data_IF_066435620162
#
_entry.id   IF_066435620162
#
_cell.length_a   1.000
_cell.length_b   1.000
_cell.length_c   1.000
_cell.angle_alpha   90.00
_cell.angle_beta   90.00
_cell.angle_gamma   90.00
#
_symmetry.space_group_name_H-M   'P 1'
#
loop_
_entity.id
_entity.type
_entity.pdbx_description
1 polymer ?
#
# COMPACT_ATOMS: atom_id res chain seq x y z
N UNK A 1 -15.71 -19.55 12.90
CA UNK A 1 -15.17 -18.41 12.06
C UNK A 1 -14.98 -18.86 11.06
N UNK A 2 -15.69 -17.99 9.58
CA UNK A 2 -15.70 -18.01 8.71
C UNK A 2 -14.43 -17.95 8.23
N UNK A 3 -13.85 -18.40 7.22
CA UNK A 3 -12.69 -17.62 6.38
C UNK A 3 -12.58 -15.97 6.01
N UNK A 4 -13.84 -15.81 5.31
CA UNK A 4 -14.03 -14.20 4.88
C UNK A 4 -13.70 -13.43 6.30
N UNK A 5 -14.20 -14.23 7.36
CA UNK A 5 -14.44 -13.26 8.77
C UNK A 5 -13.07 -12.90 9.72
N UNK A 6 -12.19 -14.30 9.26
CA UNK A 6 -10.62 -14.12 9.48
C UNK A 6 -9.96 -12.79 8.88
N UNK A 7 -10.52 -12.96 6.98
CA UNK A 7 -9.49 -12.24 6.52
C UNK A 7 -9.95 -10.92 6.75
N UNK A 8 -11.57 -10.27 7.03
CA UNK A 8 -12.03 -9.27 7.52
C UNK A 8 -11.14 -8.71 8.63
N UNK A 9 -10.84 -9.54 10.02
CA UNK A 9 -10.31 -9.42 11.12
C UNK A 9 -8.36 -8.85 10.61
N UNK A 10 -8.16 -9.59 9.67
CA UNK A 10 -6.59 -9.40 9.85
C UNK A 10 -6.31 -8.32 9.28
N UNK A 11 -7.49 -7.54 7.92
CA UNK A 11 -7.54 -6.25 7.33
C UNK A 11 -7.96 -5.33 8.54
N UNK A 12 -8.42 -5.29 9.29
CA UNK A 12 -8.86 -4.32 10.37
C UNK A 12 -7.37 -4.36 11.56
N UNK A 13 -6.43 -5.42 11.47
CA UNK A 13 -5.53 -5.43 12.52
C UNK A 13 -4.52 -4.67 11.87
N UNK A 14 -4.23 -5.12 10.04
CA UNK A 14 -3.53 -4.42 9.57
C UNK A 14 -3.69 -2.71 9.13
N UNK A 15 -5.18 -2.06 9.68
CA UNK A 15 -5.55 -0.87 9.32
C UNK A 15 -5.09 -0.05 11.19
N UNK A 16 -5.48 -0.86 11.79
CA UNK A 16 -5.13 -0.35 13.36
C UNK A 16 -3.38 -0.19 13.55
N UNK A 17 -2.66 -1.27 13.02
CA UNK A 17 -1.32 -0.82 13.13
C UNK A 17 -0.78 0.48 11.85
N UNK A 18 -1.33 0.14 10.90
CA UNK A 18 -0.82 1.83 10.13
C UNK A 18 -1.03 3.11 10.76
N UNK A 19 -2.50 2.88 10.86
CA UNK A 19 -2.87 3.99 11.92
C UNK A 19 -2.25 4.60 13.01
N UNK A 20 -1.98 3.34 13.81
CA UNK A 20 -0.84 3.62 14.82
C UNK A 20 0.38 4.29 14.58
N UNK A 21 0.79 3.85 13.31
CA UNK A 21 2.66 4.52 12.80
C UNK A 21 1.52 5.80 12.09
N UNK A 22 1.05 5.86 11.53
CA UNK A 22 1.02 7.22 11.11
C UNK A 22 0.60 8.05 12.08
N UNK A 23 -0.07 7.97 13.08
CA UNK A 23 -0.54 8.74 14.18
C UNK A 23 0.81 8.94 15.16
N UNK A 24 1.63 7.98 15.24
CA UNK A 24 3.03 7.92 15.92
C UNK A 24 3.80 9.31 14.83
N UNK A 25 3.81 9.26 13.45
CA UNK A 25 4.72 9.52 12.76
C UNK A 25 4.46 11.18 12.83
N UNK A 26 2.63 11.22 13.09
CA UNK A 26 2.23 12.38 12.75
C UNK A 26 2.44 13.48 14.04
N UNK A 27 2.78 13.16 15.32
CA UNK A 27 3.32 13.90 16.31
C UNK A 27 4.73 15.07 16.39
N UNK A 28 5.71 14.51 15.03
CA UNK A 28 6.44 15.15 14.50
C UNK A 28 5.67 16.28 13.52
N UNK A 29 6.83 17.00 14.13
CA UNK A 29 6.49 18.37 12.87
C UNK A 29 6.39 17.91 11.86
N UNK A 30 5.99 18.04 10.44
CA UNK A 30 6.39 17.87 8.89
C UNK A 30 6.47 19.08 7.83
N UNK A 31 7.66 19.29 7.51
CA UNK A 31 7.11 20.40 6.30
C UNK A 31 6.01 20.14 5.57
N UNK A 32 4.87 21.07 5.23
CA UNK A 32 4.08 20.27 4.01
C UNK A 32 4.67 20.07 2.85
N UNK A 33 4.52 18.77 2.21
CA UNK A 33 5.00 18.66 0.82
C UNK A 33 6.41 17.53 1.28
N UNK A 34 7.43 17.92 2.19
CA UNK A 34 8.11 17.06 2.33
C UNK A 34 7.95 15.70 1.88
N UNK A 35 9.01 14.63 1.62
CA UNK A 35 8.95 12.83 1.98
C UNK A 35 8.33 12.55 3.40
N UNK A 36 8.51 13.02 4.30
CA UNK A 36 7.73 12.31 5.64
C UNK A 36 6.14 12.82 5.28
N UNK A 37 5.74 13.77 4.84
CA UNK A 37 4.57 14.14 4.61
C UNK A 37 3.94 13.20 3.59
N UNK A 38 4.60 12.60 2.66
CA UNK A 38 3.75 12.34 1.84
C UNK A 38 3.92 11.01 2.29
N UNK A 39 5.03 10.08 2.84
CA UNK A 39 4.94 8.80 3.23
C UNK A 39 4.24 9.04 4.75
N UNK A 40 3.33 9.90 5.58
CA UNK A 40 2.37 9.87 6.05
C UNK A 40 0.85 9.54 5.74
N UNK A 41 1.13 10.22 4.16
CA UNK A 41 -0.03 9.78 3.57
C UNK A 41 -0.27 8.19 2.88
N UNK A 42 1.07 7.52 2.66
CA UNK A 42 1.04 6.21 2.22
C UNK A 42 0.55 5.54 3.30
N UNK A 43 0.86 5.65 5.17
CA UNK A 43 0.33 5.45 6.01
C UNK A 43 -1.03 5.20 6.00
N UNK A 44 -1.66 6.34 5.76
CA UNK A 44 -3.07 6.61 6.44
C UNK A 44 -3.92 6.25 4.78
N UNK A 45 -3.28 6.37 4.18
CA UNK A 45 -4.62 5.50 2.74
C UNK A 45 -4.43 4.46 2.76
N UNK A 46 -3.18 3.71 2.92
CA UNK A 46 -2.99 2.50 3.52
C UNK A 46 -4.29 1.60 4.22
N UNK A 47 -4.34 2.46 5.49
CA UNK A 47 -5.11 2.16 6.55
C UNK A 47 -6.78 2.40 6.08
N UNK A 48 -7.02 2.98 5.13
CA UNK A 48 -8.36 3.62 5.10
C UNK A 48 -8.32 2.02 4.24
N UNK A 49 -7.32 1.80 2.94
CA UNK A 49 -7.65 0.56 2.08
C UNK A 49 -8.00 -0.83 2.52
N UNK A 50 -7.16 -0.80 3.96
CA UNK A 50 -7.27 -2.35 4.75
C UNK A 50 -8.92 -2.04 5.17
N UNK A 51 -9.59 -0.92 5.71
CA UNK A 51 -10.20 -1.18 6.01
C UNK A 51 -11.43 -1.08 5.30
N UNK A 52 -11.85 -0.62 4.24
CA UNK A 52 -12.69 -0.69 3.11
C UNK A 52 -12.42 -2.33 2.68
N UNK A 53 -11.31 -2.63 2.50
CA UNK A 53 -11.05 -4.39 2.44
C UNK A 53 -11.76 -4.97 3.85
N UNK A 54 -11.56 -4.83 4.84
CA UNK A 54 -12.32 -5.27 5.98
C UNK A 54 -13.91 -5.50 5.39
N UNK A 55 -14.58 -4.50 5.38
CA UNK A 55 -15.97 -4.30 5.06
C UNK A 55 -16.19 -4.84 3.95
N UNK A 56 -15.44 -4.80 2.66
CA UNK A 56 -15.61 -5.87 1.67
C UNK A 56 -15.96 -7.22 2.23
N UNK A 57 -14.99 -7.79 2.57
CA UNK A 57 -14.33 -9.39 2.94
C UNK A 57 -15.59 -9.42 4.04
N UNK A 58 -16.03 -8.70 5.15
CA UNK A 58 -17.22 -9.05 5.92
C UNK A 58 -18.31 -9.04 5.62
N UNK A 59 -18.93 -8.36 4.94
CA UNK A 59 -19.80 -7.96 4.79
C UNK A 59 -20.43 -8.39 3.14
N UNK A 60 -19.89 -7.69 1.99
CA UNK A 60 -20.26 -7.56 0.92
C UNK A 60 -19.78 -9.03 0.08
N UNK A 61 -18.53 -9.42 0.33
CA UNK A 61 -18.47 -11.02 -0.10
C UNK A 61 -19.07 -11.81 0.56
N UNK A 62 -19.22 -11.55 2.60
CA UNK A 62 -19.82 -12.88 2.93
C UNK A 62 -21.48 -13.06 2.81
N UNK A 63 -22.12 -12.15 2.39
CA UNK A 63 -23.33 -11.83 2.17
C UNK A 63 -23.97 -12.02 0.91
N UNK A 64 -22.42 -12.47 -0.36
CA UNK A 64 -22.68 -12.39 -1.68
C UNK A 64 -23.21 -11.13 -2.20
N UNK A 65 -22.98 -10.28 -1.92
CA UNK A 65 -23.52 -8.86 -2.29
C UNK A 65 -22.73 -8.24 -3.98
N UNK A 66 -23.31 -7.61 -4.67
CA UNK A 66 -21.80 -7.07 -5.58
C UNK A 66 -20.70 -5.66 -4.99
N UNK A 67 -19.84 -6.63 -5.49
CA UNK A 67 -18.45 -5.73 -5.16
C UNK A 67 -17.75 -4.86 -5.64
N UNK A 68 -18.03 -4.61 -6.97
CA UNK A 68 -17.89 -4.12 -7.72
C UNK A 68 -17.50 -2.34 -7.33
N UNK A 69 -18.38 -1.51 -6.47
CA UNK A 69 -18.31 -0.11 -6.34
C UNK A 69 -16.93 -0.49 -4.90
N UNK A 70 -17.38 -1.16 -4.37
CA UNK A 70 -16.24 -1.08 -3.02
C UNK A 70 -15.18 -1.55 -3.45
N UNK A 71 -14.72 -2.63 -4.44
CA UNK A 71 -13.45 -2.58 -5.27
C UNK A 71 -12.79 -1.65 -5.79
N UNK A 72 -14.04 -0.85 -6.31
CA UNK A 72 -13.62 0.18 -7.06
C UNK A 72 -12.82 1.14 -6.13
N UNK A 73 -13.62 1.52 -5.12
CA UNK A 73 -13.50 2.24 -4.35
C UNK A 73 -12.05 2.58 -3.19
N UNK A 74 -11.73 1.19 -2.97
CA UNK A 74 -10.48 0.30 -2.16
C UNK A 74 -9.28 0.00 -3.24
N UNK A 75 -9.38 0.53 -4.42
CA UNK A 75 -8.13 0.23 -5.55
C UNK A 75 -8.01 1.37 -5.91
N UNK A 76 -8.84 2.55 -6.04
CA UNK A 76 -8.55 3.87 -5.67
C UNK A 76 -7.93 4.41 -5.02
N UNK A 77 -7.72 3.98 -3.81
CA UNK A 77 -8.13 4.46 -2.44
C UNK A 77 -6.00 3.95 -2.35
N UNK A 78 -5.42 2.41 -3.63
CA UNK A 78 -4.39 1.41 -3.51
C UNK A 78 -3.57 2.98 -4.42
N UNK A 79 -4.24 3.45 -5.62
CA UNK A 79 -3.67 4.26 -6.45
C UNK A 79 -3.29 5.40 -5.66
N UNK A 80 -3.76 5.93 -4.55
CA UNK A 80 -3.56 7.02 -3.78
C UNK A 80 -2.53 6.85 -3.02
N UNK A 81 -2.35 5.45 -1.96
CA UNK A 81 -0.97 5.37 -1.60
C UNK A 81 0.14 4.99 -2.78
N UNK A 82 0.47 4.29 -3.90
CA UNK A 82 1.33 4.84 -5.01
C UNK A 82 1.80 5.91 -5.72
N UNK A 83 0.71 6.37 -5.50
CA UNK A 83 0.97 8.53 -6.08
C UNK A 83 1.77 8.37 -4.48
N UNK A 84 1.44 8.71 -3.67
CA UNK A 84 1.96 8.67 -2.34
C UNK A 84 3.55 8.63 -1.71
N UNK A 85 3.41 7.46 -2.12
CA UNK A 85 4.90 6.40 -2.31
C UNK A 85 6.05 6.83 -3.60
N UNK A 86 5.84 7.61 -4.58
CA UNK A 86 5.96 8.14 -5.97
C UNK A 86 6.59 9.74 -5.71
N UNK A 87 6.11 9.73 -4.51
CA UNK A 87 6.17 11.94 -4.37
C UNK A 87 6.76 11.38 -3.02
N UNK A 88 7.09 10.29 -2.23
CA UNK A 88 8.31 9.98 -1.31
C UNK A 88 9.29 9.86 -1.89
N UNK A 89 9.35 9.18 -2.70
CA UNK A 89 10.96 8.75 -2.93
C UNK A 89 11.24 10.10 -4.03
N UNK A 90 10.44 10.55 -4.73
CA UNK A 90 10.93 12.34 -5.34
C UNK A 90 11.17 12.90 -4.54
N UNK A 91 10.85 13.00 -3.41
CA UNK A 91 11.19 13.77 -1.98
C UNK A 91 12.68 13.71 -1.47
N UNK A 92 12.22 12.36 -1.24
CA UNK A 92 14.20 11.73 -0.51
C UNK A 92 14.90 11.82 -1.38
N UNK A 93 15.18 11.36 -2.71
CA UNK A 93 15.85 11.44 -3.10
C UNK A 93 16.47 12.10 -4.56
N UNK A 94 15.75 13.05 -4.88
CA UNK A 94 15.84 13.72 -6.54
C UNK A 94 15.94 15.09 -6.04
N UNK A 95 16.58 16.01 -6.97
CA UNK A 95 16.36 17.50 -6.97
C UNK A 95 15.31 18.26 -7.63
N UNK A 96 15.38 19.38 -7.01
CA UNK A 96 13.67 19.92 -7.13
C UNK A 96 13.17 20.03 -8.83
N UNK A 97 14.30 20.10 -9.34
CA UNK A 97 13.93 20.38 -11.04
C UNK A 97 13.22 18.13 -11.47
N UNK A 98 14.01 17.51 -10.73
CA UNK A 98 13.07 16.21 -11.45
C UNK A 98 12.10 15.35 -10.30
N UNK A 99 12.10 16.34 -9.44
CA UNK A 99 10.87 16.53 -8.10
C UNK A 99 9.90 16.53 -9.35
N UNK A 100 9.55 17.86 -10.30
CA UNK A 100 8.35 18.20 -10.84
C UNK A 100 7.95 17.24 -11.97
N UNK A 101 9.16 16.79 -12.84
CA UNK A 101 8.81 15.43 -13.46
C UNK A 101 7.69 14.40 -12.82
N UNK A 102 8.43 13.98 -11.81
CA UNK A 102 8.21 13.14 -10.97
C UNK A 102 6.22 13.11 -10.17
N UNK A 103 5.90 14.45 -9.83
CA UNK A 103 4.78 15.44 -9.54
C UNK A 103 3.79 15.01 -11.43
N UNK A 104 3.97 15.36 -12.41
CA UNK A 104 3.57 14.77 -13.59
C UNK A 104 3.26 13.34 -13.55
N UNK A 105 4.96 12.60 -13.26
CA UNK A 105 4.32 11.35 -13.83
C UNK A 105 3.28 10.86 -12.53
N UNK A 106 3.22 11.16 -11.22
CA UNK A 106 2.23 10.70 -10.45
C UNK A 106 0.88 10.57 -11.13
N UNK A 107 0.98 12.05 -11.20
CA UNK A 107 -0.70 12.34 -11.05
C UNK A 107 -1.22 12.15 -12.90
N UNK A 108 -0.68 11.91 -13.52
CA UNK A 108 -0.57 10.77 -14.28
C UNK A 108 -0.83 9.47 -14.26
N UNK A 109 -0.18 8.79 -14.15
CA UNK A 109 -0.18 7.29 -13.30
C UNK A 109 -1.51 7.17 -12.54
N UNK A 110 -1.85 8.11 -11.45
CA UNK A 110 -3.54 7.87 -10.59
C UNK A 110 -4.06 8.24 -11.59
N UNK A 111 -4.28 9.27 -12.57
CA UNK A 111 -5.13 9.38 -13.44
C UNK A 111 -5.33 8.01 -14.12
N UNK A 112 -4.97 7.28 -14.90
CA UNK A 112 -5.01 6.29 -15.96
C UNK A 112 -4.98 4.61 -14.85
N UNK A 113 -4.85 4.71 -13.15
CA UNK A 113 -4.95 3.90 -12.83
C UNK A 113 -6.54 3.97 -12.58
N UNK A 114 -6.61 5.51 -12.01
CA UNK A 114 -8.41 5.26 -11.79
C UNK A 114 -9.62 4.96 -12.93
N UNK A 115 -8.90 5.36 -14.09
CA UNK A 115 -10.16 4.73 -15.43
C UNK A 115 -9.65 3.29 -15.43
N UNK A 116 -8.49 2.94 -15.50
CA UNK A 116 -8.24 1.48 -15.59
C UNK A 116 -9.36 0.51 -14.79
N UNK A 117 -9.35 0.72 -12.93
CA UNK A 117 -10.20 0.50 -12.02
C UNK A 117 -11.39 0.57 -12.17
N UNK A 118 -11.79 1.89 -12.96
CA UNK A 118 -13.59 2.16 -13.28
C UNK A 118 -13.61 0.99 -14.80
N UNK A 119 -12.88 0.76 -15.54
CA UNK A 119 -13.24 0.39 -16.65
C UNK A 119 -12.90 -1.57 -16.61
N UNK A 120 -11.79 -2.13 -15.83
CA UNK A 120 -11.36 -3.54 -15.60
C UNK A 120 -11.59 -3.91 -14.09
N UNK A 121 -12.31 -5.07 -13.86
CA UNK A 121 -12.75 -5.42 -12.70
C UNK A 121 -11.51 -6.50 -12.36
N UNK A 122 -10.28 -6.14 -12.34
CA UNK A 122 -9.29 -6.64 -12.08
C UNK A 122 -8.06 -6.21 -11.39
N UNK A 123 -7.77 -7.12 -9.98
CA UNK A 123 -6.50 -7.06 -9.01
C UNK A 123 -5.03 -6.99 -9.73
N UNK A 124 -5.18 -7.21 -10.74
CA UNK A 124 -3.69 -7.17 -11.62
C UNK A 124 -3.37 -5.48 -12.08
N UNK A 125 -4.55 -4.94 -11.87
CA UNK A 125 -4.30 -3.41 -12.63
C UNK A 125 -3.67 -2.70 -11.68
N UNK A 126 -4.26 -2.88 -10.00
CA UNK A 126 -3.81 -2.62 -9.16
C UNK A 126 -1.95 -3.13 -8.80
N UNK A 127 -1.79 -4.57 -8.70
CA UNK A 127 -0.28 -4.59 -8.89
C UNK A 127 0.24 -4.23 -10.12
N UNK A 128 0.24 -4.08 -11.28
CA UNK A 128 0.74 -3.45 -12.32
C UNK A 128 1.17 -1.79 -11.95
N UNK A 129 -0.12 -1.33 -11.34
CA UNK A 129 0.72 0.24 -10.83
C UNK A 129 1.69 0.59 -9.57
N UNK A 130 1.51 -0.49 -8.50
CA UNK A 130 1.72 -0.19 -7.29
C UNK A 130 3.37 -0.67 -7.32
N UNK A 131 3.05 -2.17 -8.38
CA UNK A 131 5.03 -3.04 -8.26
C UNK A 131 6.15 -1.96 -8.68
N UNK A 132 6.26 -1.40 -9.92
CA UNK A 132 7.35 -0.32 -10.59
C UNK A 132 7.25 0.40 -9.24
N UNK A 133 6.77 0.93 -8.50
CA UNK A 133 6.92 2.63 -8.23
C UNK A 133 7.51 1.67 -6.24
N UNK A 134 7.31 0.65 -6.05
CA UNK A 134 7.68 -0.01 -5.16
C UNK A 134 9.11 -0.80 -5.46
N UNK A 135 9.45 -1.34 -6.65
CA UNK A 135 10.61 -1.53 -6.92
C UNK A 135 11.58 -0.37 -7.09
N UNK A 136 11.01 0.68 -7.87
CA UNK A 136 11.57 1.76 -7.67
C UNK A 136 12.34 2.65 -6.35
N UNK A 137 11.07 2.64 -4.82
CA UNK A 137 11.43 2.88 -4.22
C UNK A 137 12.51 2.08 -3.23
N UNK A 138 12.39 0.74 -3.20
CA UNK A 138 13.75 -0.32 -2.86
C UNK A 138 15.11 -0.04 -3.80
N UNK A 139 14.96 0.32 -4.82
CA UNK A 139 16.13 0.89 -5.37
C UNK A 139 16.89 2.01 -5.31
N UNK A 140 15.95 2.83 -4.82
CA UNK A 140 16.64 3.92 -4.18
C UNK A 140 17.22 3.88 -3.38
N UNK A 141 16.45 3.32 -2.45
CA UNK A 141 16.45 3.10 -0.68
C UNK A 141 18.69 2.38 -0.57
N UNK A 142 18.32 1.13 -1.60
CA UNK A 142 19.62 0.90 -1.41
C UNK A 142 20.95 1.18 -2.18
N UNK A 143 20.33 2.30 -2.86
CA UNK A 143 21.60 2.88 -3.63
C UNK A 143 21.70 3.95 -2.57
N UNK A 144 20.82 4.79 -1.88
CA UNK A 144 20.72 5.63 -0.99
C UNK A 144 21.47 5.48 0.25
N UNK A 145 21.66 4.12 0.53
CA UNK A 145 22.43 3.59 1.33
C UNK A 145 24.09 4.16 1.55
N UNK A 146 24.42 4.22 0.78
CA UNK A 146 26.16 4.07 0.21
C UNK A 146 26.18 5.76 0.59
N UNK A 147 24.91 6.78 0.82
CA UNK A 147 24.96 8.50 1.06
C UNK A 147 24.34 8.97 2.36
N UNK A 148 24.05 7.50 3.12
CA UNK A 148 22.87 7.84 4.48
C UNK A 148 21.89 7.97 4.26
N UNK A 149 21.34 8.49 2.94
CA UNK A 149 19.97 8.63 2.48
C UNK A 149 18.77 7.30 2.90
N UNK A 150 19.50 6.33 2.32
CA UNK A 150 18.80 5.05 2.52
C UNK A 150 18.53 4.54 3.81
N UNK A 151 17.70 3.68 3.71
CA UNK A 151 17.50 2.88 5.22
C UNK A 151 17.17 1.51 5.26
N UNK A 152 17.92 0.78 5.64
CA UNK A 152 17.69 -0.87 5.77
C UNK A 152 16.76 -1.65 6.27
N UNK A 153 16.09 -0.36 7.20
CA UNK A 153 14.57 -0.77 8.06
C UNK A 153 13.12 -0.46 6.58
N UNK A 154 13.25 0.33 6.03
CA UNK A 154 12.32 0.43 4.86
C UNK A 154 13.20 -0.46 3.85
N UNK A 155 14.05 -1.02 3.82
CA UNK A 155 14.66 -1.88 2.73
C UNK A 155 13.99 -3.51 2.93
N UNK A 156 14.09 -3.82 4.42
CA UNK A 156 13.58 -4.80 4.98
C UNK A 156 11.77 -4.72 5.07
N UNK A 157 11.52 -3.58 5.21
CA UNK A 157 9.68 -3.67 5.19
C UNK A 157 9.75 -3.70 4.03
N UNK A 158 9.81 -3.33 2.78
CA UNK A 158 10.01 -3.43 1.32
C UNK A 158 9.63 -4.62 0.89
N UNK A 159 10.90 -5.40 1.30
CA UNK A 159 11.40 -6.79 0.93
C UNK A 159 9.91 -7.68 1.28
N UNK A 160 9.57 -7.29 2.45
CA UNK A 160 8.39 -8.21 3.06
C UNK A 160 7.29 -8.24 2.77
N UNK A 161 7.04 -6.91 1.99
CA UNK A 161 5.55 -6.51 1.75
C UNK A 161 5.73 -7.29 0.29
N UNK A 162 6.90 -6.77 -0.36
CA UNK A 162 7.12 -8.00 -1.53
C UNK A 162 6.82 -9.60 -1.70
N UNK A 163 7.20 -9.40 -0.35
CA UNK A 163 6.59 -11.25 0.28
C UNK A 163 5.41 -11.45 -0.28
N UNK A 164 4.33 -10.66 0.75
CA UNK A 164 2.91 -10.83 1.47
C UNK A 164 2.78 -10.60 0.15
N UNK A 165 2.67 -9.62 -0.94
CA UNK A 165 2.09 -9.84 -2.67
C UNK A 165 2.33 -10.91 -3.70
N UNK A 166 3.54 -11.49 -3.03
CA UNK A 166 3.88 -12.54 -4.07
C UNK A 166 3.06 -13.54 -3.75
N UNK A 167 2.53 -13.92 -2.15
CA UNK A 167 2.10 -14.99 -1.44
C UNK A 167 0.34 -14.58 -1.92
N UNK A 168 -0.32 -13.22 -1.85
CA UNK A 168 -1.51 -13.30 -2.26
C UNK A 168 -1.82 -13.27 -4.21
N UNK A 169 -0.77 -12.89 -4.47
CA UNK A 169 -0.82 -13.09 -6.64
C UNK A 169 -0.87 -15.02 -6.23
N UNK A 170 0.32 -15.46 -5.89
CA UNK A 170 -0.05 -16.92 -5.75
C UNK A 170 -1.39 -17.62 -5.42
N UNK A 171 -2.36 -17.22 -4.90
CA UNK A 171 -3.04 -17.85 -4.23
C UNK A 171 -3.13 -18.93 -3.05
N UNK A 172 -2.09 -18.50 -2.23
CA UNK A 172 -1.33 -19.13 -1.27
C UNK A 172 -2.75 -19.79 -0.12
N UNK A 173 -3.40 -20.64 -0.50
CA UNK A 173 -4.32 -20.83 0.89
C UNK A 173 -4.36 -22.15 1.76
N UNK A 174 -2.58 -22.44 2.61
CA UNK A 174 -2.35 -23.60 3.19
C UNK A 174 -2.28 -23.44 4.42
N UNK A 175 -2.78 -22.19 4.79
CA UNK A 175 -2.86 -22.00 6.22
C UNK A 175 -4.10 -22.04 6.76
N UNK A 176 -5.10 -22.56 6.41
CA UNK A 176 -6.60 -22.30 7.24
C UNK A 176 -6.29 -22.64 8.90
N UNK A 177 -7.37 -21.26 8.96
CA UNK A 177 -8.24 -20.32 8.60
C UNK A 177 -8.07 -19.28 7.56
N UNK A 178 -6.67 -18.81 7.23
CA UNK A 178 -6.23 -18.04 6.97
C UNK A 178 -6.26 -18.74 5.30
N UNK A 179 -7.01 -17.62 4.44
CA UNK A 179 -6.98 -17.72 3.10
C UNK A 179 -5.42 -16.81 2.47
N UNK A 180 -5.53 -16.53 1.47
CA UNK A 180 -3.96 -16.03 0.63
C UNK A 180 -3.95 -14.64 0.88
N UNK A 181 -5.21 -13.62 1.06
CA UNK A 181 -5.61 -12.35 1.80
C UNK A 181 -5.33 -12.26 2.93
N UNK A 182 -5.89 -13.38 4.10
CA UNK A 182 -5.27 -13.02 5.50
C UNK A 182 -3.87 -13.31 5.56
N UNK A 183 -3.29 -14.47 4.69
CA UNK A 183 -1.90 -14.31 5.41
C UNK A 183 -1.27 -13.29 4.66
N UNK A 184 -1.26 -12.75 3.51
CA UNK A 184 -1.09 -11.22 3.08
C UNK A 184 -1.42 -10.31 4.16
N UNK A 185 -2.47 -10.28 4.85
CA UNK A 185 -2.38 -8.99 5.67
C UNK A 185 -1.61 -9.24 6.93
N UNK A 186 -1.34 -10.27 7.26
CA UNK A 186 -0.82 -10.76 8.77
C UNK A 186 0.90 -10.28 8.06
N UNK A 187 1.25 -11.00 6.80
CA UNK A 187 2.72 -10.69 6.86
C UNK A 187 3.30 -8.78 6.73
N UNK A 188 2.30 -8.43 6.08
CA UNK A 188 2.23 -6.88 5.45
C UNK A 188 2.02 -6.35 7.17
N UNK A 189 1.72 -6.88 7.84
CA UNK A 189 1.39 -5.87 9.38
C UNK A 189 2.87 -6.16 9.74
N UNK A 190 3.92 -7.03 9.75
CA UNK A 190 5.47 -7.37 9.73
C UNK A 190 6.19 -6.39 9.31
N UNK A 191 5.81 -6.30 7.80
CA UNK A 191 6.67 -5.36 6.44
C UNK A 191 6.06 -3.83 6.96
N UNK A 192 4.90 -3.38 7.54
CA UNK A 192 4.95 -2.34 7.98
C UNK A 192 5.40 -1.62 9.24
N UNK A 193 5.40 -2.30 10.08
CA UNK A 193 6.54 -2.25 11.18
C UNK A 193 7.76 -1.63 11.16
N UNK A 194 8.50 -1.99 9.78
CA UNK A 194 9.55 -0.97 9.41
C UNK A 194 9.77 -0.34 8.88
N UNK A 195 8.78 0.14 8.23
CA UNK A 195 8.43 1.45 7.14
C UNK A 195 8.74 2.40 8.16
#
# INVERSE_FOLDING_TARGET
MTVLGVTSITNILLASVVFFLAGRMSRSPKARFSAAWYFNGVLLLLGVAALIGAVDHGFFESAGLPRYAIRCADWIVLGGVTFCLLMTTAKQFFAPRVQRIFLIVAVVQFAVDTIAVLLVDSFLDVILNYAPVMLLFLAMNIVGLRTGIGSMQMITGILILSAASAIQAAGWDRLSPLDHNGVYHVVSILGVVFL
#
